data_IF_037346044882
#
_entry.id   IF_037346044882
#
_cell.length_a   1.000
_cell.length_b   1.000
_cell.length_c   1.000
_cell.angle_alpha   90.00
_cell.angle_beta   90.00
_cell.angle_gamma   90.00
#
_symmetry.space_group_name_H-M   'P 1'
#
loop_
_entity.id
_entity.type
_entity.pdbx_description
1 polymer ?
#
# COMPACT_ATOMS: atom_id res chain seq x y z
N UNK A 1 17.10 0.25 21.29
CA UNK A 1 17.34 1.28 20.27
C UNK A 1 18.92 2.01 19.94
N UNK A 2 19.37 2.47 19.15
CA UNK A 2 20.62 3.10 19.04
C UNK A 2 20.81 4.35 19.64
N UNK A 3 20.23 5.00 20.68
CA UNK A 3 19.94 6.28 21.65
C UNK A 3 21.34 6.67 21.59
N UNK A 4 22.25 5.45 22.48
CA UNK A 4 23.21 5.76 23.43
C UNK A 4 24.50 6.48 22.48
N UNK A 5 24.68 6.09 21.16
CA UNK A 5 25.42 6.50 20.31
C UNK A 5 25.50 8.06 19.91
N UNK A 6 24.31 8.68 20.51
CA UNK A 6 24.03 10.17 20.31
C UNK A 6 23.11 10.36 18.84
N UNK A 7 22.76 11.56 17.93
CA UNK A 7 22.51 11.63 17.63
C UNK A 7 22.74 11.26 15.92
N UNK A 8 21.96 11.02 15.28
CA UNK A 8 22.25 10.12 14.10
C UNK A 8 21.78 10.42 12.83
N UNK A 9 21.19 11.87 12.51
CA UNK A 9 20.37 12.22 12.01
C UNK A 9 20.68 13.86 11.43
N UNK A 10 20.67 14.50 10.76
CA UNK A 10 20.61 15.83 10.41
C UNK A 10 19.50 16.15 9.15
N UNK A 11 19.45 17.16 9.43
CA UNK A 11 18.02 17.50 8.06
C UNK A 11 18.58 18.34 7.05
N UNK A 12 18.79 18.01 5.93
CA UNK A 12 19.52 18.68 5.32
C UNK A 12 18.46 19.70 4.54
N UNK A 13 17.93 20.12 4.95
CA UNK A 13 16.86 21.60 4.95
C UNK A 13 17.05 22.29 5.75
N UNK A 14 17.19 21.89 7.04
CA UNK A 14 17.35 22.60 7.95
C UNK A 14 18.48 22.44 8.91
N UNK A 15 19.63 22.62 8.10
CA UNK A 15 21.22 22.42 8.68
C UNK A 15 21.37 22.91 10.05
N UNK A 16 20.45 24.75 10.59
CA UNK A 16 21.10 25.47 11.35
C UNK A 16 20.32 25.07 12.51
N UNK A 17 19.46 23.55 12.61
CA UNK A 17 18.65 22.56 13.50
C UNK A 17 19.40 21.63 14.57
N UNK A 18 19.65 21.58 15.60
CA UNK A 18 20.14 20.25 16.13
C UNK A 18 19.81 18.92 15.68
N UNK A 19 20.79 18.46 15.67
CA UNK A 19 20.61 16.88 15.24
C UNK A 19 19.62 16.23 15.88
N UNK A 20 19.52 14.84 15.55
CA UNK A 20 18.18 14.45 15.83
C UNK A 20 18.55 12.89 15.44
N UNK A 21 17.75 11.87 16.83
CA UNK A 21 17.88 10.61 16.37
C UNK A 21 16.22 9.47 15.29
N UNK A 22 16.83 8.76 14.61
CA UNK A 22 15.71 8.01 14.15
C UNK A 22 16.14 6.62 14.13
N UNK A 23 15.20 6.39 15.13
CA UNK A 23 15.46 5.38 15.78
C UNK A 23 15.59 3.68 15.45
N UNK A 24 16.42 3.07 15.55
CA UNK A 24 16.73 1.49 14.46
C UNK A 24 16.95 0.96 16.04
N UNK A 25 17.26 -0.52 15.65
CA UNK A 25 17.84 -1.28 16.38
C UNK A 25 19.58 -1.17 16.43
N UNK A 26 19.64 -1.14 17.62
CA UNK A 26 21.52 -1.43 17.75
C UNK A 26 22.52 -1.92 16.85
N UNK A 27 21.78 -3.42 16.94
CA UNK A 27 22.41 -4.89 16.91
C UNK A 27 21.09 -5.68 15.79
N UNK A 28 21.41 -6.73 15.30
CA UNK A 28 20.26 -7.65 15.13
C UNK A 28 20.21 -8.20 16.84
N UNK A 29 18.52 -8.72 16.45
CA UNK A 29 17.74 -9.14 17.49
C UNK A 29 18.46 -10.02 18.36
N UNK A 30 19.02 -11.03 17.55
CA UNK A 30 19.58 -12.05 18.79
C UNK A 30 20.62 -11.89 19.53
N UNK A 31 21.49 -11.04 19.05
CA UNK A 31 22.24 -10.43 19.97
C UNK A 31 22.17 -9.39 20.79
N UNK A 32 20.91 -8.54 20.40
CA UNK A 32 19.64 -8.03 21.81
C UNK A 32 19.62 -8.62 22.53
N UNK A 33 19.10 -9.57 22.44
CA UNK A 33 17.92 -10.63 23.32
C UNK A 33 19.33 -11.33 24.14
N UNK A 34 20.75 -11.32 23.67
CA UNK A 34 21.53 -11.93 24.58
C UNK A 34 22.00 -10.69 25.62
N UNK A 35 22.47 -9.73 24.88
CA UNK A 35 22.70 -8.48 26.06
C UNK A 35 21.67 -8.07 26.97
N UNK A 36 20.87 -8.20 26.94
CA UNK A 36 20.12 -7.83 27.59
C UNK A 36 19.09 -9.20 28.90
N UNK A 37 19.84 -10.42 28.25
CA UNK A 37 19.70 -11.81 28.68
C UNK A 37 18.33 -11.80 28.67
N UNK A 38 17.48 -11.54 27.73
CA UNK A 38 16.14 -12.03 27.78
C UNK A 38 15.77 -13.04 26.30
N UNK A 39 14.71 -13.93 26.21
CA UNK A 39 14.29 -14.43 24.65
C UNK A 39 14.73 -13.77 23.55
N UNK A 40 14.34 -13.73 22.67
CA UNK A 40 14.13 -13.32 21.18
C UNK A 40 12.70 -12.59 21.58
N UNK A 41 11.87 -13.67 21.71
CA UNK A 41 9.97 -13.57 21.70
C UNK A 41 9.96 -12.91 23.13
N UNK A 42 10.90 -12.64 23.65
CA UNK A 42 10.74 -11.52 24.56
C UNK A 42 10.94 -9.83 24.16
N UNK A 43 12.15 -9.59 23.86
CA UNK A 43 12.48 -8.42 23.36
C UNK A 43 11.49 -8.37 22.64
N UNK A 44 10.97 -9.38 21.40
CA UNK A 44 9.90 -8.41 20.65
C UNK A 44 8.41 -7.94 20.95
N UNK A 45 8.07 -8.61 22.26
CA UNK A 45 7.28 -8.43 22.79
C UNK A 45 7.41 -6.88 23.32
N UNK A 46 8.53 -7.00 24.08
CA UNK A 46 9.16 -5.14 24.44
C UNK A 46 9.28 -4.37 23.60
N UNK A 47 9.79 -4.59 22.46
CA UNK A 47 9.75 -3.62 20.99
C UNK A 47 8.55 -3.18 20.78
N UNK A 48 7.33 -4.31 20.46
CA UNK A 48 6.46 -3.99 20.20
C UNK A 48 5.17 -2.74 21.15
N UNK A 49 5.45 -3.12 22.25
CA UNK A 49 5.26 -2.38 23.97
C UNK A 49 5.64 -0.96 23.70
N UNK A 50 7.01 -0.80 23.25
CA UNK A 50 7.97 0.58 23.31
C UNK A 50 7.15 1.54 21.70
N UNK A 51 7.51 0.35 20.75
CA UNK A 51 7.00 0.65 19.82
C UNK A 51 4.72 1.58 19.38
N UNK A 52 4.47 0.71 20.05
CA UNK A 52 2.33 0.88 20.41
C UNK A 52 2.73 2.62 21.04
N UNK A 53 3.66 2.51 22.48
CA UNK A 53 3.60 3.93 23.26
C UNK A 53 4.23 5.07 22.33
N UNK A 54 5.41 4.76 21.43
CA UNK A 54 6.32 5.91 20.79
C UNK A 54 5.06 6.11 19.55
N UNK A 55 4.03 5.13 19.16
CA UNK A 55 3.11 6.09 17.87
C UNK A 55 2.07 6.50 18.06
N UNK A 56 1.62 6.10 19.37
CA UNK A 56 0.49 7.14 20.31
C UNK A 56 1.02 8.31 20.72
N UNK A 57 2.03 8.75 21.11
CA UNK A 57 2.65 9.63 21.35
C UNK A 57 2.79 10.64 20.25
N UNK A 58 3.56 10.02 19.18
CA UNK A 58 3.82 10.29 17.40
C UNK A 58 2.55 11.12 17.27
N UNK A 59 1.14 10.04 16.88
CA UNK A 59 0.05 10.28 16.41
C UNK A 59 -0.32 11.66 17.67
N UNK A 60 -0.07 12.18 17.99
CA UNK A 60 -0.70 13.34 18.46
C UNK A 60 0.05 14.80 18.19
N UNK A 61 1.40 14.76 17.38
CA UNK A 61 2.00 15.55 16.83
C UNK A 61 1.30 16.12 15.56
N UNK A 62 1.25 17.51 14.73
CA UNK A 62 1.03 17.98 13.63
C UNK A 62 1.53 16.57 12.47
N UNK A 63 0.57 15.84 12.25
CA UNK A 63 0.62 15.23 10.81
C UNK A 63 0.95 15.44 9.66
N UNK A 64 2.04 15.19 8.71
CA UNK A 64 2.10 15.85 7.34
C UNK A 64 1.21 15.60 6.85
N UNK A 65 0.67 16.70 5.49
CA UNK A 65 -0.29 16.42 4.69
C UNK A 65 -0.51 15.50 4.00
N UNK A 66 -1.72 14.56 3.60
CA UNK A 66 -1.73 13.59 2.76
C UNK A 66 -2.48 13.42 1.66
N UNK A 67 -1.62 13.39 0.70
CA UNK A 67 -2.13 13.57 -0.68
C UNK A 67 -3.06 12.29 -0.66
N UNK A 68 -4.83 12.76 -0.56
CA UNK A 68 -5.82 11.56 -0.93
C UNK A 68 -6.10 11.27 -2.44
N UNK A 69 -5.22 11.17 -3.72
CA UNK A 69 -4.97 11.18 -4.69
C UNK A 69 -5.50 9.62 -4.81
N UNK A 70 -5.82 8.75 -5.42
CA UNK A 70 -6.44 7.64 -5.91
C UNK A 70 -5.93 7.48 -7.42
N UNK A 71 -4.86 6.97 -7.44
CA UNK A 71 -4.68 7.16 -9.36
C UNK A 71 -4.83 5.76 -9.85
N UNK A 72 -5.75 5.62 -11.04
CA UNK A 72 -5.84 4.43 -11.47
C UNK A 72 -5.02 3.32 -11.93
N UNK A 73 -3.70 3.45 -12.15
CA UNK A 73 -2.72 2.86 -12.48
C UNK A 73 -1.92 2.43 -11.39
N UNK A 74 -1.89 2.92 -10.66
CA UNK A 74 -1.13 2.58 -9.15
C UNK A 74 -1.60 1.61 -8.86
N UNK A 75 -3.10 1.86 -8.26
CA UNK A 75 -4.11 0.78 -7.76
C UNK A 75 -3.71 -0.35 -8.41
N UNK A 76 -4.38 -0.41 -9.73
CA UNK A 76 -4.16 -1.24 -10.67
C UNK A 76 -2.63 -2.14 -10.14
N UNK A 77 -1.62 -1.63 -10.35
CA UNK A 77 -0.50 -2.51 -9.78
C UNK A 77 -0.81 -3.19 -8.29
N UNK A 78 -0.88 -1.96 -7.83
CA UNK A 78 -1.32 -2.45 -6.04
C UNK A 78 -2.16 -3.87 -6.02
N UNK A 79 -3.02 -3.87 -6.70
CA UNK A 79 -4.27 -5.18 -6.91
C UNK A 79 -3.64 -6.09 -7.75
N UNK A 80 -3.02 -6.24 -9.41
CA UNK A 80 -1.92 -7.17 -9.12
C UNK A 80 -1.22 -7.92 -7.77
N UNK A 81 -0.64 -7.64 -7.26
CA UNK A 81 0.17 -7.46 -6.45
C UNK A 81 -0.22 -7.90 -5.32
N UNK A 82 -1.24 -7.52 -4.43
CA UNK A 82 -1.73 -8.16 -3.63
C UNK A 82 -2.83 -9.19 -3.71
N UNK A 83 -3.15 -9.73 -5.13
CA UNK A 83 -3.68 -10.44 -5.86
C UNK A 83 -2.87 -11.71 -5.70
N UNK A 84 -1.75 -11.56 -6.10
CA UNK A 84 -0.95 -12.68 -6.44
C UNK A 84 -0.19 -12.70 -4.99
N UNK A 85 0.28 -11.78 -4.23
CA UNK A 85 0.69 -12.26 -2.30
C UNK A 85 -0.25 -12.85 -1.81
N UNK A 86 -1.86 -13.03 -2.20
CA UNK A 86 -2.99 -13.66 -1.17
C UNK A 86 -2.83 -15.10 -1.80
N UNK A 87 -2.15 -15.42 -2.69
CA UNK A 87 -2.07 -16.63 -3.10
C UNK A 87 -0.40 -17.39 -2.88
N UNK A 88 0.52 -16.57 -2.85
CA UNK A 88 1.78 -17.04 -2.50
C UNK A 88 1.96 -16.83 -0.49
N UNK A 89 1.81 -16.49 -0.18
CA UNK A 89 1.79 -16.04 1.20
C UNK A 89 0.25 -16.35 2.05
N UNK A 90 -0.40 -17.15 1.51
CA UNK A 90 -1.49 -17.94 2.01
C UNK A 90 -1.90 -16.41 2.79
N UNK A 91 -2.11 -15.24 2.26
CA UNK A 91 -2.55 -14.13 2.68
C UNK A 91 -4.68 -13.79 2.36
N UNK A 92 -5.74 -14.42 2.49
CA UNK A 92 -6.67 -13.83 2.17
C UNK A 92 -7.07 -12.95 2.34
N UNK A 93 -7.43 -12.03 3.05
CA UNK A 93 -7.32 -10.86 3.58
C UNK A 93 -6.36 -9.79 2.55
N UNK A 94 -5.13 -9.97 1.97
CA UNK A 94 -4.67 -9.21 0.71
C UNK A 94 -5.71 -9.67 -0.52
N UNK A 95 -6.50 -10.44 -0.45
CA UNK A 95 -7.64 -11.10 -1.77
C UNK A 95 -8.40 -10.32 -1.55
N UNK A 96 -8.98 -9.99 -0.28
CA UNK A 96 -10.14 -9.38 -0.34
C UNK A 96 -10.31 -7.58 -0.50
N UNK A 97 -8.97 -7.12 -0.13
CA UNK A 97 -8.45 -5.65 -0.28
C UNK A 97 -7.78 -5.55 -1.71
N UNK A 98 -7.53 -6.34 -2.45
CA UNK A 98 -7.67 -6.10 -3.96
C UNK A 98 -8.70 -6.45 -4.74
N UNK A 99 -9.84 -7.05 -4.64
CA UNK A 99 -10.84 -7.41 -4.80
C UNK A 99 -12.02 -5.61 -4.51
N UNK A 100 -12.01 -5.73 -3.23
CA UNK A 100 -12.61 -3.79 -2.74
C UNK A 100 -11.80 -2.61 -3.38
N UNK A 101 -10.68 -2.74 -4.00
CA UNK A 101 -10.04 -1.63 -4.41
C UNK A 101 -10.27 -1.36 -5.71
N UNK A 102 -10.71 -3.21 -6.80
CA UNK A 102 -11.17 -3.67 -8.39
C UNK A 102 -12.75 -2.55 -7.85
N UNK A 103 -13.30 -2.52 -7.25
CA UNK A 103 -14.53 -2.71 -7.40
C UNK A 103 -14.63 -1.17 -6.85
N UNK A 104 -14.06 -0.26 -6.50
CA UNK A 104 -13.97 0.91 -5.83
C UNK A 104 -13.35 1.54 -7.59
N UNK A 105 -12.50 1.39 -8.24
CA UNK A 105 -11.92 1.34 -9.44
C UNK A 105 -13.03 1.78 -10.24
N UNK A 106 -13.27 0.29 -10.32
CA UNK A 106 -14.71 -0.01 -11.46
C UNK A 106 -15.85 0.88 -11.18
N UNK A 107 -16.43 1.33 -10.03
CA UNK A 107 -17.99 1.68 -9.95
C UNK A 107 -17.39 3.45 -9.91
N UNK A 108 -16.27 3.86 -8.73
CA UNK A 108 -16.06 5.38 -8.33
C UNK A 108 -15.14 5.92 -9.15
N UNK A 109 -14.17 5.20 -10.15
CA UNK A 109 -12.99 6.53 -10.77
C UNK A 109 -14.00 6.40 -12.27
N UNK A 110 -14.76 7.04 -12.14
CA UNK A 110 -15.30 7.23 -14.09
C UNK A 110 -15.95 8.60 -13.93
N UNK A 111 -15.07 9.12 -14.72
CA UNK A 111 -15.55 10.91 -15.21
C UNK A 111 -17.44 10.86 -15.54
N UNK A 112 -18.02 12.12 -15.25
CA UNK A 112 -19.62 12.09 -15.60
C UNK A 112 -19.69 11.92 -16.82
N UNK A 113 -18.86 11.53 -17.87
CA UNK A 113 -19.77 10.70 -18.83
C UNK A 113 -18.93 9.44 -19.18
N UNK A 114 -18.72 8.76 -17.73
CA UNK A 114 -18.53 7.36 -17.59
C UNK A 114 -17.34 6.73 -18.17
N UNK A 115 -16.14 7.61 -18.52
CA UNK A 115 -15.10 6.93 -18.83
C UNK A 115 -14.03 6.89 -17.55
N UNK A 116 -13.59 5.90 -17.84
CA UNK A 116 -12.19 5.68 -16.77
C UNK A 116 -11.66 6.54 -16.62
N UNK A 117 -11.44 7.30 -15.29
CA UNK A 117 -10.80 8.56 -14.99
C UNK A 117 -9.55 8.12 -14.39
N UNK A 118 -8.35 8.63 -14.49
CA UNK A 118 -6.92 8.47 -14.44
C UNK A 118 -6.67 9.04 -12.77
N UNK A 119 -7.63 9.85 -12.13
CA UNK A 119 -7.59 10.28 -10.71
C UNK A 119 -8.85 10.68 -10.32
N UNK A 120 -8.71 10.14 -8.96
CA UNK A 120 -9.66 10.29 -8.23
C UNK A 120 -9.35 10.67 -7.03
N UNK A 121 -10.19 11.88 -6.45
CA UNK A 121 -9.90 12.20 -5.11
C UNK A 121 -11.16 13.42 -4.72
N UNK A 122 -11.47 13.32 -3.17
CA UNK A 122 -12.41 13.99 -2.41
C UNK A 122 -14.08 13.65 -3.00
N UNK A 123 -14.01 12.76 -3.49
CA UNK A 123 -15.44 12.25 -4.23
C UNK A 123 -15.47 12.59 -5.67
N UNK A 124 -14.84 13.36 -6.16
CA UNK A 124 -14.85 13.36 -7.87
C UNK A 124 -13.99 12.50 -8.52
N UNK A 125 -13.91 12.26 -9.38
CA UNK A 125 -12.86 11.41 -10.61
C UNK A 125 -12.34 12.62 -11.70
N UNK A 126 -11.86 12.83 -12.06
CA UNK A 126 -10.94 13.70 -12.83
C UNK A 126 -9.71 12.84 -13.87
N UNK A 127 -9.42 14.09 -14.46
CA UNK A 127 -8.54 13.77 -15.86
C UNK A 127 -9.14 12.06 -16.57
N UNK A 128 -9.33 12.38 -17.59
CA UNK A 128 -9.80 10.78 -18.25
C UNK A 128 -8.40 10.08 -18.49
N UNK A 129 -8.82 8.45 -18.03
CA UNK A 129 -7.55 7.91 -18.11
C UNK A 129 -6.80 7.49 -19.81
N UNK A 130 -5.46 7.06 -19.20
CA UNK A 130 -4.87 7.19 -20.56
C UNK A 130 -4.29 5.97 -20.34
N UNK A 131 -3.50 5.14 -21.51
CA UNK A 131 -2.78 3.60 -21.72
C UNK A 131 -2.45 2.83 -20.50
N UNK A 132 -1.83 3.25 -19.68
CA UNK A 132 -1.51 2.80 -18.76
C UNK A 132 -2.38 2.76 -17.19
N UNK A 133 -3.47 3.26 -17.29
CA UNK A 133 -4.34 2.86 -16.30
C UNK A 133 -4.92 1.86 -16.62
N UNK A 134 -5.50 1.80 -18.12
CA UNK A 134 -6.06 1.03 -18.75
C UNK A 134 -5.58 -0.48 -18.79
N UNK A 135 -3.94 -0.81 -19.19
CA UNK A 135 -3.79 -1.59 -19.11
C UNK A 135 -3.39 -2.02 -17.15
N UNK A 136 -2.89 -1.53 -16.66
CA UNK A 136 -2.82 -1.54 -14.97
C UNK A 136 -3.59 -2.06 -13.90
N UNK A 137 -5.39 -1.62 -14.60
CA UNK A 137 -6.74 -1.97 -13.81
C UNK A 137 -6.53 -3.30 -14.59
N UNK A 138 -6.37 -3.76 -16.04
CA UNK A 138 -6.36 -4.66 -16.16
C UNK A 138 -5.64 -5.74 -16.38
N UNK A 139 -4.72 -5.90 -15.68
CA UNK A 139 -3.84 -6.33 -15.33
C UNK A 139 -3.95 -7.03 -13.96
N UNK A 140 -4.78 -6.05 -13.40
CA UNK A 140 -4.98 -6.16 -11.25
C UNK A 140 -6.19 -7.44 -11.47
N UNK A 141 -7.43 -6.58 -12.49
CA UNK A 141 -8.20 -7.58 -12.43
C UNK A 141 -7.99 -9.08 -13.20
N UNK A 142 -6.97 -9.61 -14.36
CA UNK A 142 -6.70 -10.64 -14.50
C UNK A 142 -5.37 -11.39 -13.61
N UNK A 143 -5.05 -10.66 -12.63
CA UNK A 143 -4.63 -11.03 -11.23
C UNK A 143 -5.40 -11.77 -10.30
N UNK A 144 -6.35 -11.28 -10.13
CA UNK A 144 -7.69 -11.56 -8.67
C UNK A 144 -8.53 -12.50 -10.06
N UNK A 145 -8.62 -13.01 -10.94
CA UNK A 145 -9.12 -13.75 -11.72
C UNK A 145 -8.41 -15.38 -11.28
N UNK A 146 -6.94 -14.87 -11.69
CA UNK A 146 -5.86 -16.19 -11.60
C UNK A 146 -5.80 -16.55 -10.05
N UNK A 147 -5.95 -15.64 -8.99
CA UNK A 147 -6.24 -16.19 -7.46
C UNK A 147 -7.43 -16.93 -7.18
N UNK A 148 -7.52 -17.71 -6.33
CA UNK A 148 -8.34 -19.07 -6.42
C UNK A 148 -9.84 -18.31 -6.03
N UNK A 149 -10.32 -17.47 -7.59
CA UNK A 149 -12.04 -16.92 -7.17
C UNK A 149 -12.94 -17.86 -8.16
N UNK A 150 -13.43 -18.42 -7.56
CA UNK A 150 -14.64 -19.60 -8.22
C UNK A 150 -15.48 -18.88 -8.92
N UNK A 151 -16.18 -19.90 -9.85
CA UNK A 151 -17.56 -19.10 -10.44
C UNK A 151 -17.49 -18.49 -10.92
N UNK A 152 -18.71 -17.80 -10.91
CA UNK A 152 -19.02 -16.38 -12.01
C UNK A 152 -18.47 -15.24 -11.36
N UNK A 153 -18.00 -14.63 -10.23
CA UNK A 153 -16.76 -13.77 -9.53
C UNK A 153 -15.46 -13.90 -10.87
N UNK A 154 -14.67 -15.12 -11.56
CA UNK A 154 -13.52 -15.37 -12.07
C UNK A 154 -13.99 -14.76 -13.51
N UNK A 155 -14.94 -15.44 -13.79
CA UNK A 155 -15.69 -15.02 -15.27
C UNK A 155 -15.86 -13.31 -15.36
N UNK A 156 -16.67 -12.44 -14.39
CA UNK A 156 -16.68 -11.19 -13.90
C UNK A 156 -15.42 -10.47 -14.23
N UNK A 157 -14.30 -11.12 -13.45
CA UNK A 157 -13.34 -10.20 -14.03
C UNK A 157 -12.51 -10.50 -15.11
N UNK A 158 -12.70 -11.16 -15.75
CA UNK A 158 -12.07 -11.76 -17.23
C UNK A 158 -12.99 -11.25 -17.80
N UNK A 159 -14.04 -10.76 -17.96
CA UNK A 159 -14.86 -9.73 -18.64
C UNK A 159 -14.14 -8.37 -18.81
N UNK A 160 -14.21 -7.92 -17.31
CA UNK A 160 -14.11 -6.48 -17.02
C UNK A 160 -12.56 -6.42 -17.71
N UNK A 161 -11.74 -7.16 -17.32
CA UNK A 161 -10.25 -7.04 -17.84
C UNK A 161 -10.11 -6.47 -19.72
N UNK A 162 -10.81 -7.65 -20.00
CA UNK A 162 -11.45 -8.31 -21.65
C UNK A 162 -11.28 -6.35 -22.12
N UNK A 163 -12.37 -6.19 -21.75
CA UNK A 163 -13.84 -4.67 -21.78
C UNK A 163 -12.38 -3.71 -21.83
N UNK A 164 -11.31 -3.74 -20.57
CA UNK A 164 -10.63 -2.64 -20.40
C UNK A 164 -9.50 -2.61 -21.22
N UNK A 165 -8.91 -3.69 -22.16
CA UNK A 165 -8.41 -3.82 -22.93
C UNK A 165 -8.77 -3.50 -24.29
N UNK A 166 -9.88 -3.81 -24.75
CA UNK A 166 -10.69 -3.53 -25.65
C UNK A 166 -11.04 -2.12 -25.88
N UNK A 167 -11.42 -1.25 -24.62
CA UNK A 167 -11.22 0.84 -24.88
C UNK A 167 -9.42 0.78 -25.31
N UNK A 168 -8.81 0.00 -24.49
CA UNK A 168 -7.37 0.92 -24.88
C UNK A 168 -7.02 0.39 -26.30
N UNK A 169 -7.39 -0.59 -27.08
CA UNK A 169 -6.48 -0.74 -28.41
C UNK A 169 -7.83 0.24 -29.10
N UNK A 170 -8.62 0.40 -29.04
CA UNK A 170 -9.55 1.85 -29.73
C UNK A 170 -8.71 3.06 -29.63
N UNK A 171 -8.21 3.14 -28.96
CA UNK A 171 -7.58 4.98 -28.44
C UNK A 171 -6.48 5.04 -28.89
#
# INVERSE_FOLDING_TARGET
YGLAAGPNFRDPHHPDEAARNVLHLAAAPEVLARQERISERDLWARLDRINAQLLAVRSRRAQPGTDRKVITAWNGLAIASLADSAALLHRPDALVAAEAAADFLLERARTPSGVLARCWTDGAASIPAVLEDYAALALGLAAIARSKTEGDRRATRIAQAKELVAIALER
#
